data_IF_155490722853
#
_entry.id   IF_155490722853
#
_cell.length_a   1.000
_cell.length_b   1.000
_cell.length_c   1.000
_cell.angle_alpha   90.00
_cell.angle_beta   90.00
_cell.angle_gamma   90.00
#
_symmetry.space_group_name_H-M   'P 1'
#
loop_
_entity.id
_entity.type
_entity.pdbx_description
1 polymer ?
#
# COMPACT_ATOMS: atom_id res chain seq x y z
N UNK A 1 -9.85 -19.34 13.89
CA UNK A 1 -10.97 -18.30 12.76
C UNK A 1 -12.01 -18.69 12.34
N UNK A 2 -12.73 -20.02 13.00
CA UNK A 2 -13.59 -20.96 12.42
C UNK A 2 -15.07 -20.62 13.41
N UNK A 3 -14.24 -20.60 14.69
CA UNK A 3 -14.97 -20.03 16.06
C UNK A 3 -15.64 -18.90 16.42
N UNK A 4 -15.19 -18.41 15.90
CA UNK A 4 -15.64 -16.28 15.99
C UNK A 4 -16.94 -16.26 15.07
N UNK A 5 -16.57 -16.91 13.77
CA UNK A 5 -17.83 -16.60 12.72
C UNK A 5 -19.23 -17.34 13.38
N UNK A 6 -18.52 -18.56 14.16
CA UNK A 6 -20.12 -19.54 14.06
C UNK A 6 -20.96 -18.69 15.67
N UNK A 7 -19.86 -17.98 16.48
CA UNK A 7 -20.33 -17.39 17.55
C UNK A 7 -21.40 -15.92 17.00
N UNK A 8 -20.73 -15.47 16.49
CA UNK A 8 -21.32 -13.51 15.91
C UNK A 8 -21.88 -13.74 14.51
N UNK A 9 -23.02 -14.31 14.03
CA UNK A 9 -23.34 -14.19 13.04
C UNK A 9 -23.87 -12.81 12.09
N UNK A 10 -23.69 -11.77 13.10
CA UNK A 10 -23.98 -10.38 12.69
C UNK A 10 -22.49 -9.76 12.36
N UNK A 11 -21.90 -10.18 12.55
CA UNK A 11 -20.36 -10.06 11.74
C UNK A 11 -20.33 -10.49 10.39
N UNK A 12 -20.16 -9.66 9.36
CA UNK A 12 -20.01 -9.83 8.09
C UNK A 12 -18.58 -9.72 8.13
N UNK A 13 -17.75 -10.62 6.71
CA UNK A 13 -16.72 -10.05 6.42
C UNK A 13 -17.16 -9.71 5.13
N UNK A 14 -16.48 -8.48 4.84
CA UNK A 14 -16.08 -7.82 3.47
C UNK A 14 -14.99 -8.13 3.03
N UNK A 15 -14.61 -8.71 1.73
CA UNK A 15 -14.06 -8.77 1.20
C UNK A 15 -13.52 -7.50 0.26
N UNK A 16 -12.20 -7.04 0.33
CA UNK A 16 -12.08 -5.64 -0.69
C UNK A 16 -11.24 -6.24 -1.72
N UNK A 17 -11.64 -5.53 -3.13
CA UNK A 17 -10.96 -5.63 -4.31
C UNK A 17 -9.51 -6.29 -4.37
N UNK A 18 -9.53 -6.86 -5.17
CA UNK A 18 -7.57 -7.30 -4.99
C UNK A 18 -7.49 -5.98 -5.57
N UNK A 19 -6.32 -5.35 -5.05
CA UNK A 19 -5.36 -4.27 -5.34
C UNK A 19 -5.05 -4.57 -6.64
N UNK A 20 -4.84 -3.90 -7.49
CA UNK A 20 -4.62 -3.74 -9.19
C UNK A 20 -3.01 -4.06 -9.42
N UNK A 21 -3.04 -5.71 -9.92
CA UNK A 21 -1.82 -6.14 -10.00
C UNK A 21 -1.09 -5.53 -11.33
N UNK A 22 -2.00 -4.70 -11.76
CA UNK A 22 -1.61 -3.76 -13.66
C UNK A 22 -0.32 -2.69 -12.69
N UNK A 23 -0.58 -2.30 -11.44
CA UNK A 23 0.58 -1.25 -11.09
C UNK A 23 1.96 -1.82 -10.68
N UNK A 24 1.71 -3.34 -10.46
CA UNK A 24 2.67 -3.98 -9.96
C UNK A 24 3.62 -3.96 -11.10
N UNK A 25 2.75 -4.54 -12.10
CA UNK A 25 3.37 -5.14 -13.61
C UNK A 25 3.94 -4.09 -14.81
N UNK A 26 3.64 -2.73 -14.31
CA UNK A 26 3.73 -1.60 -15.12
C UNK A 26 4.73 -0.55 -14.54
N UNK A 27 5.44 -1.18 -13.59
CA UNK A 27 6.31 -0.52 -12.67
C UNK A 27 7.71 -1.17 -12.91
N UNK A 28 8.22 -0.22 -13.79
CA UNK A 28 9.78 -0.78 -14.40
C UNK A 28 10.95 -0.26 -13.73
N UNK A 29 11.94 -0.63 -13.19
CA UNK A 29 12.62 -0.64 -12.20
C UNK A 29 13.23 0.47 -12.92
N UNK A 30 13.92 0.84 -14.21
CA UNK A 30 14.53 1.88 -14.78
C UNK A 30 13.62 3.15 -14.72
N UNK A 31 12.69 3.13 -14.47
CA UNK A 31 11.52 4.55 -14.73
C UNK A 31 11.37 4.92 -13.05
N UNK A 32 11.59 3.85 -12.23
CA UNK A 32 11.57 3.71 -11.18
C UNK A 32 12.90 4.99 -10.22
N UNK A 33 14.08 4.48 -10.83
CA UNK A 33 15.45 4.73 -10.38
C UNK A 33 15.17 5.70 -11.04
N UNK A 34 14.79 6.29 -11.86
CA UNK A 34 14.83 7.50 -12.73
C UNK A 34 14.16 8.71 -11.79
N UNK A 35 12.70 8.17 -11.06
CA UNK A 35 12.17 8.83 -10.92
C UNK A 35 12.39 9.14 -9.44
N UNK A 36 13.09 8.38 -8.46
CA UNK A 36 13.68 8.28 -7.17
C UNK A 36 14.66 9.72 -7.44
N UNK A 37 15.43 9.59 -8.18
CA UNK A 37 16.76 10.79 -8.52
C UNK A 37 16.16 11.89 -8.81
N UNK A 38 15.51 11.77 -9.36
CA UNK A 38 14.70 13.30 -10.03
C UNK A 38 14.17 13.95 -8.42
N UNK A 39 13.10 13.33 -7.46
CA UNK A 39 12.81 13.54 -6.14
C UNK A 39 13.73 13.55 -5.50
N UNK A 40 15.06 13.07 -5.32
CA UNK A 40 16.10 13.56 -4.61
C UNK A 40 16.52 14.78 -4.85
N UNK A 41 16.86 15.06 -6.15
CA UNK A 41 17.44 16.70 -6.64
C UNK A 41 16.17 17.19 -6.21
N UNK A 42 14.77 17.38 -6.70
CA UNK A 42 13.89 18.15 -6.18
C UNK A 42 13.84 18.06 -4.95
N UNK A 43 13.93 17.63 -4.13
CA UNK A 43 13.91 17.51 -2.67
C UNK A 43 15.02 18.97 -1.99
N UNK A 44 15.86 18.45 -2.78
CA UNK A 44 17.68 19.34 -2.14
C UNK A 44 17.37 20.61 -2.58
N UNK A 45 16.79 20.83 -3.77
CA UNK A 45 16.72 22.27 -4.48
C UNK A 45 15.38 23.18 -3.89
N UNK A 46 14.63 22.50 -3.61
CA UNK A 46 13.52 23.15 -2.85
C UNK A 46 13.67 22.90 -0.86
N UNK A 47 14.39 22.49 -0.50
CA UNK A 47 14.75 22.29 1.06
C UNK A 47 13.69 21.63 1.03
N UNK A 48 13.15 20.38 1.07
CA UNK A 48 12.07 19.58 1.78
C UNK A 48 12.70 18.81 2.52
N UNK A 49 12.39 18.52 3.60
CA UNK A 49 12.40 17.54 4.73
C UNK A 49 11.96 16.39 4.36
N UNK A 50 13.14 15.63 5.03
CA UNK A 50 12.77 14.16 5.48
C UNK A 50 11.20 13.51 6.04
N UNK A 51 10.96 14.61 7.20
CA UNK A 51 9.35 15.12 8.28
C UNK A 51 8.26 15.38 7.10
N UNK A 52 9.06 15.82 6.02
CA UNK A 52 7.75 16.88 5.38
C UNK A 52 7.46 15.41 3.97
N UNK A 53 8.48 14.31 4.01
CA UNK A 53 8.01 13.58 2.99
C UNK A 53 7.57 12.09 3.39
N UNK A 54 6.48 11.98 3.32
CA UNK A 54 5.41 10.82 3.59
C UNK A 54 5.48 9.58 2.50
N UNK A 55 5.71 8.43 3.08
CA UNK A 55 5.37 7.27 2.38
C UNK A 55 6.75 7.19 1.26
N UNK A 56 7.27 8.22 1.03
CA UNK A 56 8.66 7.87 0.16
C UNK A 56 9.63 6.93 -0.09
N UNK A 57 10.07 6.86 0.92
CA UNK A 57 10.81 5.83 1.07
C UNK A 57 10.76 4.54 1.40
N UNK A 58 9.84 3.71 0.83
CA UNK A 58 9.76 2.35 0.25
C UNK A 58 9.73 1.56 2.02
N UNK A 59 9.34 2.64 3.00
CA UNK A 59 9.54 1.65 4.44
C UNK A 59 7.90 1.35 4.71
N UNK A 60 7.23 2.18 3.91
CA UNK A 60 6.06 1.67 3.71
C UNK A 60 6.25 0.18 2.95
N UNK A 61 5.73 -1.06 3.85
CA UNK A 61 5.43 -2.31 2.99
C UNK A 61 4.94 -2.25 2.20
N UNK A 62 5.18 -1.86 1.28
CA UNK A 62 4.39 -3.08 -0.40
C UNK A 62 4.33 -4.41 -0.52
N UNK A 63 4.08 -4.83 0.41
CA UNK A 63 4.48 -6.62 0.86
C UNK A 63 3.16 -6.60 0.82
N UNK A 64 2.78 -6.62 -0.35
CA UNK A 64 1.40 -7.23 -0.61
C UNK A 64 1.01 -7.36 -1.75
N UNK A 65 1.33 -8.30 -2.52
CA UNK A 65 1.10 -9.10 -3.67
C UNK A 65 -0.13 -9.44 -3.15
N UNK A 66 -1.28 -8.91 -3.73
CA UNK A 66 -2.46 -9.55 -3.70
C UNK A 66 -3.36 -10.58 -2.65
N UNK A 67 -3.39 -9.96 -1.47
CA UNK A 67 -4.58 -10.13 -0.40
C UNK A 67 -5.57 -9.14 -0.60
N UNK A 68 -6.58 -9.75 -0.95
CA UNK A 68 -7.83 -8.76 -0.43
C UNK A 68 -7.55 -8.81 1.17
N UNK A 69 -7.86 -6.82 1.35
CA UNK A 69 -8.05 -6.47 2.53
C UNK A 69 -9.33 -7.57 2.80
N UNK A 70 -9.50 -8.05 4.38
CA UNK A 70 -10.67 -8.64 5.00
C UNK A 70 -10.76 -7.85 6.21
N UNK A 71 -12.24 -6.38 5.87
CA UNK A 71 -12.96 -6.03 7.06
C UNK A 71 -13.42 -6.82 8.10
N UNK A 72 -13.68 -6.49 8.87
CA UNK A 72 -14.80 -6.89 10.28
C UNK A 72 -15.07 -5.64 10.25
N UNK A 73 -16.32 -5.62 10.06
CA UNK A 73 -17.65 -4.82 10.42
C UNK A 73 -18.90 -5.35 11.42
N UNK A 74 -19.32 -4.97 12.17
CA UNK A 74 -20.52 -4.94 12.79
C UNK A 74 -21.70 -4.26 12.12
N UNK A 75 -22.72 -4.57 11.76
CA UNK A 75 -23.78 -3.86 11.00
C UNK A 75 -24.57 -3.25 12.72
#
# INVERSE_FOLDING_TARGET
MSFFFKRNPRVVSIIGRKIEAARAKGAIPEQIRAFLKLFKRTCVRLGIRTKDTWNIDKTGKALGVCANTRVLASS
#
